data_IF_566240580537
#
_entry.id   IF_566240580537
#
_cell.length_a   1.000
_cell.length_b   1.000
_cell.length_c   1.000
_cell.angle_alpha   90.00
_cell.angle_beta   90.00
_cell.angle_gamma   90.00
#
_symmetry.space_group_name_H-M   'P 1'
#
loop_
_entity.id
_entity.type
_entity.pdbx_description
1 polymer ?
#
# COMPACT_ATOMS: atom_id res chain seq x y z
N UNK A 1 8.17 4.04 -16.08
CA UNK A 1 8.57 4.78 -14.85
C UNK A 1 7.06 5.01 -14.80
N UNK A 2 6.33 4.76 -14.35
CA UNK A 2 5.09 5.12 -13.66
C UNK A 2 4.85 6.65 -13.64
N UNK A 3 4.83 7.67 -14.31
CA UNK A 3 4.61 9.23 -13.84
C UNK A 3 3.27 8.97 -13.48
N UNK A 4 3.42 9.75 -11.93
CA UNK A 4 1.95 10.09 -11.39
C UNK A 4 0.86 11.41 -11.67
N UNK A 5 2.06 11.85 -12.87
CA UNK A 5 0.54 13.32 -13.85
C UNK A 5 0.59 12.27 -15.22
N UNK A 6 0.56 11.66 -15.64
CA UNK A 6 0.33 11.28 -16.90
C UNK A 6 -0.86 10.18 -16.88
N UNK A 7 -1.62 10.60 -17.38
CA UNK A 7 -3.20 9.93 -17.30
C UNK A 7 -2.92 8.42 -18.20
N UNK A 8 -1.88 8.00 -19.03
CA UNK A 8 -2.09 6.66 -19.65
C UNK A 8 -1.56 6.04 -18.10
N UNK A 9 -0.74 6.15 -17.74
CA UNK A 9 0.53 5.28 -16.43
C UNK A 9 -0.46 5.33 -15.31
N UNK A 10 -1.54 6.35 -15.22
CA UNK A 10 -2.49 6.11 -14.08
C UNK A 10 -4.01 5.19 -14.22
N UNK A 11 -4.56 4.93 -15.54
CA UNK A 11 -5.15 3.62 -15.94
C UNK A 11 -4.42 2.30 -16.23
N UNK A 12 -3.55 2.68 -16.59
CA UNK A 12 -2.84 1.18 -16.48
C UNK A 12 -2.91 0.59 -14.85
N UNK A 13 -2.44 1.32 -14.31
CA UNK A 13 -2.08 1.25 -12.72
C UNK A 13 -3.54 0.72 -12.45
N UNK A 14 -4.84 1.37 -12.18
CA UNK A 14 -5.85 0.84 -12.11
C UNK A 14 -6.61 -0.42 -12.99
N UNK A 15 -6.29 -0.38 -13.89
CA UNK A 15 -6.29 -1.71 -14.87
C UNK A 15 -5.91 -2.88 -14.17
N UNK A 16 -4.97 -2.63 -13.81
CA UNK A 16 -4.02 -3.80 -13.25
C UNK A 16 -4.47 -3.99 -11.65
N UNK A 17 -4.93 -3.44 -11.05
CA UNK A 17 -5.37 -2.94 -9.32
C UNK A 17 -6.90 -3.81 -10.10
N UNK A 18 -7.54 -3.10 -10.72
CA UNK A 18 -8.72 -3.95 -10.85
C UNK A 18 -8.52 -5.71 -11.32
N UNK A 19 -7.81 -5.98 -12.52
CA UNK A 19 -7.62 -7.51 -12.56
C UNK A 19 -7.26 -8.24 -11.20
N UNK A 20 -6.70 -7.44 -10.32
CA UNK A 20 -6.17 -8.55 -9.36
C UNK A 20 -7.52 -8.49 -8.18
N UNK A 21 -8.25 -7.34 -8.22
CA UNK A 21 -9.24 -7.52 -7.83
C UNK A 21 -10.38 -8.34 -7.65
N UNK A 22 -10.52 -8.24 -9.03
CA UNK A 22 -11.32 -9.34 -9.82
C UNK A 22 -10.96 -11.04 -9.69
N UNK A 23 -9.60 -11.26 -9.47
CA UNK A 23 -8.40 -12.73 -9.13
C UNK A 23 -9.09 -12.54 -7.41
N UNK A 24 -8.69 -11.61 -6.63
CA UNK A 24 -9.19 -11.99 -5.32
C UNK A 24 -10.44 -12.02 -5.31
N UNK A 25 -11.88 -11.67 -5.79
CA UNK A 25 -13.12 -11.68 -5.58
C UNK A 25 -13.44 -12.89 -6.37
N UNK A 26 -12.51 -14.16 -7.21
CA UNK A 26 -12.76 -15.68 -7.43
C UNK A 26 -12.53 -16.10 -6.14
N UNK A 27 -11.44 -15.69 -5.85
CA UNK A 27 -11.15 -16.63 -4.85
C UNK A 27 -11.57 -16.93 -3.18
N UNK A 28 -12.32 -15.52 -2.83
CA UNK A 28 -12.70 -14.95 -1.69
C UNK A 28 -11.80 -14.43 -1.32
N UNK A 29 -12.34 -14.38 0.16
CA UNK A 29 -11.40 -13.35 1.28
C UNK A 29 -10.72 -14.49 1.93
N UNK A 30 -10.80 -15.61 1.36
CA UNK A 30 -9.88 -16.95 2.07
C UNK A 30 -8.73 -17.09 1.75
N UNK A 31 -8.08 -16.31 0.14
CA UNK A 31 -6.80 -16.15 0.38
C UNK A 31 -6.23 -15.23 1.01
N UNK A 32 -6.95 -13.96 1.61
CA UNK A 32 -6.24 -13.26 2.12
C UNK A 32 -6.00 -13.59 4.01
N UNK A 33 -4.36 -13.64 4.54
CA UNK A 33 -4.38 -14.51 5.79
C UNK A 33 -5.04 -13.27 6.57
N UNK A 34 -5.93 -13.09 7.71
CA UNK A 34 -6.03 -12.49 8.60
C UNK A 34 -5.18 -12.15 9.99
N UNK A 35 -4.28 -13.00 9.88
CA UNK A 35 -2.54 -12.99 10.51
C UNK A 35 -1.86 -13.38 9.63
N UNK A 36 -0.29 -12.62 9.78
CA UNK A 36 0.45 -13.24 8.69
C UNK A 36 1.89 -12.28 8.95
N UNK A 37 3.29 -13.35 9.34
CA UNK A 37 4.11 -12.82 9.46
C UNK A 37 4.75 -11.96 7.64
N UNK A 38 4.56 -10.69 7.81
CA UNK A 38 4.59 -9.72 6.47
C UNK A 38 6.45 -10.72 6.06
N UNK A 39 5.79 -10.46 4.15
CA UNK A 39 7.53 -10.76 4.04
C UNK A 39 8.52 -9.32 4.08
N UNK A 40 9.88 -8.95 3.59
CA UNK A 40 10.50 -7.99 3.28
C UNK A 40 9.88 -7.41 2.58
N UNK A 41 9.35 -7.59 1.40
CA UNK A 41 9.02 -6.60 -0.05
C UNK A 41 7.82 -6.20 0.40
N UNK A 42 6.77 -6.74 1.43
CA UNK A 42 5.84 -6.53 2.40
C UNK A 42 5.95 -5.41 2.84
N UNK A 43 6.62 -5.53 3.86
CA UNK A 43 7.48 -4.51 4.94
C UNK A 43 7.54 -3.48 4.38
N UNK A 44 8.66 -3.50 3.08
CA UNK A 44 9.39 -2.37 2.76
C UNK A 44 8.58 -1.27 2.20
N UNK A 45 7.57 -1.80 1.53
CA UNK A 45 6.75 -1.21 0.48
C UNK A 45 5.81 -0.02 1.61
N UNK A 46 5.21 -1.08 2.59
CA UNK A 46 4.60 -0.44 3.87
C UNK A 46 5.35 0.73 4.53
N UNK A 47 6.72 0.58 4.94
CA UNK A 47 7.15 2.02 5.50
C UNK A 47 7.44 2.84 4.30
N UNK A 48 7.64 2.54 3.45
CA UNK A 48 8.08 3.11 1.78
C UNK A 48 6.50 4.66 1.90
N UNK A 49 5.98 3.39 1.81
CA UNK A 49 4.08 4.46 1.66
C UNK A 49 3.50 5.15 3.30
N UNK A 50 4.44 4.58 4.05
CA UNK A 50 4.29 5.58 5.34
C UNK A 50 4.83 6.41 5.35
N UNK A 51 6.11 6.57 5.45
CA UNK A 51 6.96 8.03 5.09
C UNK A 51 6.24 9.07 4.23
N UNK A 52 5.37 8.77 3.43
CA UNK A 52 5.06 9.43 2.11
C UNK A 52 3.74 10.08 2.85
N UNK A 53 2.52 9.00 2.98
CA UNK A 53 1.21 9.62 3.87
C UNK A 53 0.90 8.54 5.36
N UNK A 54 0.79 9.11 6.22
CA UNK A 54 0.21 8.74 8.01
C UNK A 54 -0.86 8.25 7.58
N UNK A 55 -1.89 9.07 6.95
CA UNK A 55 -3.28 9.06 7.53
C UNK A 55 -3.89 8.45 6.20
N UNK A 56 -3.54 7.69 5.64
CA UNK A 56 -4.43 6.97 4.37
C UNK A 56 -5.69 6.48 4.27
N UNK A 57 -6.37 7.46 3.04
CA UNK A 57 -7.97 7.25 3.15
C UNK A 57 -8.04 5.84 2.45
N UNK A 58 -9.40 5.44 1.96
CA UNK A 58 -9.67 4.09 2.01
C UNK A 58 -9.47 3.39 0.91
N UNK A 59 -9.14 4.19 0.00
CA UNK A 59 -9.14 3.96 -1.73
C UNK A 59 -7.25 3.22 -1.27
N UNK A 60 -6.94 4.00 -0.75
CA UNK A 60 -5.49 3.68 -0.51
C UNK A 60 -4.88 2.58 0.12
N UNK A 61 -5.58 2.39 1.05
CA UNK A 61 -5.72 1.28 1.90
C UNK A 61 -6.37 0.01 1.16
N UNK A 62 -7.31 -0.06 0.05
CA UNK A 62 -7.25 -0.96 -0.10
C UNK A 62 -6.80 -1.35 -1.75
N UNK A 63 -6.27 -0.50 -2.14
CA UNK A 63 -5.59 -0.74 -3.31
C UNK A 63 -3.75 -0.95 -2.43
N UNK A 64 -3.74 -0.71 -1.70
CA UNK A 64 -2.12 -1.28 -1.26
C UNK A 64 -2.49 -2.60 -0.26
N UNK A 65 -3.63 -3.01 0.56
CA UNK A 65 -4.30 -4.68 0.46
C UNK A 65 -3.94 -5.09 -0.79
N UNK A 66 -4.53 -5.09 -1.96
CA UNK A 66 -4.47 -5.67 -3.16
C UNK A 66 -3.16 -6.26 -3.49
N UNK A 67 -2.72 -4.73 -3.93
CA UNK A 67 -1.32 -5.10 -3.80
C UNK A 67 -0.08 -5.38 -3.33
N UNK A 68 0.10 -5.76 -1.91
CA UNK A 68 0.56 -6.91 -1.21
C UNK A 68 -0.11 -8.12 -1.09
N UNK A 69 -1.18 -8.50 -1.49
CA UNK A 69 -2.14 -9.72 -0.95
C UNK A 69 -2.35 -9.64 0.38
N UNK A 70 -2.69 -9.16 1.02
CA UNK A 70 -3.22 -8.21 2.44
C UNK A 70 -4.42 -8.43 2.73
N UNK A 71 -5.18 -8.72 3.79
CA UNK A 71 -6.59 -8.26 4.49
C UNK A 71 -6.39 -6.46 4.88
N UNK A 72 -7.09 -5.81 3.98
CA UNK A 72 -7.34 -4.32 4.45
C UNK A 72 -6.94 -3.90 6.21
N UNK A 73 -7.40 -4.62 6.96
CA UNK A 73 -7.81 -4.34 8.49
C UNK A 73 -5.78 -4.65 8.55
N UNK A 74 -5.27 -5.30 7.79
CA UNK A 74 -3.50 -5.48 8.33
C UNK A 74 -3.06 -4.16 8.18
N UNK A 75 -3.29 -4.17 6.82
CA UNK A 75 -2.51 -2.02 6.15
C UNK A 75 -3.48 -0.92 7.16
N UNK A 76 -4.95 -0.79 7.98
CA UNK A 76 -5.38 -0.07 8.90
C UNK A 76 -4.06 -0.22 10.04
N UNK A 77 -3.80 -1.39 10.66
CA UNK A 77 -3.47 -1.68 11.65
C UNK A 77 -2.29 -1.71 11.48
N UNK A 78 -1.16 -1.45 10.06
CA UNK A 78 0.21 -1.10 10.44
C UNK A 78 -0.06 0.07 10.64
N UNK A 79 -0.78 1.09 9.93
CA UNK A 79 -0.86 2.43 9.68
C UNK A 79 -0.80 2.96 11.12
N UNK A 80 -2.04 2.76 11.47
CA UNK A 80 -2.12 3.02 13.68
C UNK A 80 -0.94 2.35 14.17
N UNK A 81 -0.51 1.64 14.53
CA UNK A 81 0.96 1.00 15.20
C UNK A 81 1.97 1.78 14.82
N UNK A 82 2.27 2.23 13.55
CA UNK A 82 3.33 3.44 12.95
C UNK A 82 3.40 4.68 13.60
N UNK A 83 1.95 5.01 13.70
CA UNK A 83 1.66 6.31 14.25
C UNK A 83 2.01 6.49 15.83
N UNK A 84 1.09 5.38 16.36
CA UNK A 84 1.09 5.34 17.61
C UNK A 84 3.18 4.91 18.44
N UNK A 85 3.44 4.34 17.64
CA UNK A 85 5.19 4.34 17.89
C UNK A 85 5.87 5.94 17.40
N UNK A 86 5.25 6.75 16.47
CA UNK A 86 6.22 7.86 16.45
C UNK A 86 5.86 8.97 17.44
N UNK A 87 5.09 8.67 18.18
CA UNK A 87 3.89 9.23 19.37
C UNK A 87 4.59 9.36 20.44
N UNK A 88 5.00 7.80 20.33
CA UNK A 88 5.65 7.07 21.91
C UNK A 88 7.17 8.01 21.63
N UNK A 89 7.52 7.85 20.65
CA UNK A 89 9.34 8.44 20.50
C UNK A 89 9.04 10.18 19.94
N UNK A 90 8.05 10.70 20.78
CA UNK A 90 8.33 12.08 20.74
C UNK A 90 8.67 12.78 19.54
N UNK A 91 8.00 12.26 18.11
CA UNK A 91 8.32 12.26 16.59
C UNK A 91 6.84 13.17 16.83
N UNK A 92 7.01 13.76 16.14
CA UNK A 92 6.07 15.09 15.01
C UNK A 92 5.18 13.74 13.96
N UNK A 93 3.92 13.37 14.07
CA UNK A 93 2.82 12.93 13.20
C UNK A 93 2.49 14.13 12.05
N UNK A 94 3.05 14.00 10.98
CA UNK A 94 2.77 14.41 10.00
C UNK A 94 1.65 14.12 9.51
N UNK A 95 0.78 15.54 9.33
CA UNK A 95 -0.98 15.13 9.14
C UNK A 95 -0.77 15.86 7.26
N UNK A 96 0.10 15.21 6.57
CA UNK A 96 -0.04 15.75 5.61
C UNK A 96 -0.84 14.46 4.62
N UNK A 97 -1.80 15.60 4.07
CA UNK A 97 -2.65 14.53 3.49
C UNK A 97 -2.22 13.97 1.90
N UNK A 98 -0.86 13.50 1.64
CA UNK A 98 -0.23 13.51 0.32
C UNK A 98 -1.54 11.98 -0.36
N UNK A 99 -1.86 13.17 -1.30
CA UNK A 99 -2.37 11.71 -2.45
C UNK A 99 -1.78 10.59 -3.05
N UNK A 100 -1.25 9.32 -2.42
CA UNK A 100 -0.82 8.52 -3.29
C UNK A 100 -2.12 7.93 -4.39
N UNK A 101 -1.85 8.23 -5.82
CA UNK A 101 -2.43 7.37 -6.88
C UNK A 101 -2.41 6.31 -6.91
N UNK A 102 -2.95 5.55 -7.87
CA UNK A 102 -2.41 3.72 -8.34
C UNK A 102 -0.81 4.04 -9.23
N UNK A 103 -0.92 4.94 -9.74
CA UNK A 103 0.52 4.97 -10.35
C UNK A 103 1.61 4.82 -9.54
N UNK A 104 1.46 6.33 -8.61
CA UNK A 104 2.66 5.91 -7.21
C UNK A 104 3.03 5.13 -6.77
N UNK A 105 1.60 4.29 -6.52
CA UNK A 105 1.63 2.82 -5.48
C UNK A 105 2.10 1.69 -6.23
N UNK A 106 1.76 1.70 -7.03
CA UNK A 106 2.98 0.16 -8.52
C UNK A 106 3.68 0.61 -8.54
N UNK A 107 4.14 2.09 -8.83
CA UNK A 107 5.81 2.09 -8.57
C UNK A 107 6.76 1.87 -7.70
N UNK A 108 6.06 2.35 -6.64
CA UNK A 108 6.78 1.87 -4.79
C UNK A 108 7.10 0.80 -4.86
N UNK A 109 5.45 -0.27 -5.44
CA UNK A 109 6.18 -1.44 -5.22
C UNK A 109 7.05 -2.08 -6.72
N UNK A 110 6.80 -1.40 -7.40
CA UNK A 110 8.00 -2.31 -8.63
C UNK A 110 9.82 -1.81 -8.18
N UNK A 111 9.71 -0.01 -7.75
CA UNK A 111 11.67 -0.29 -6.81
C UNK A 111 11.65 -0.42 -5.90
N UNK A 112 11.17 -1.46 -4.23
CA UNK A 112 10.90 -2.20 -3.13
C UNK A 112 11.08 -3.26 -4.22
N UNK A 113 10.94 -3.82 -5.01
CA UNK A 113 10.74 -4.98 -5.41
C UNK A 113 12.20 -5.43 -6.32
N UNK A 114 12.61 -4.30 -7.11
CA UNK A 114 13.46 -4.40 -8.02
C UNK A 114 14.70 -4.07 -7.10
N UNK A 115 14.28 -3.54 -6.08
CA UNK A 115 16.29 -3.45 -5.08
C UNK A 115 16.44 -4.46 -4.66
N UNK A 116 15.51 -5.76 -4.37
CA UNK A 116 16.05 -7.22 -4.19
C UNK A 116 16.69 -7.81 -4.79
N UNK A 117 17.20 -7.40 -6.02
CA UNK A 117 18.11 -8.00 -7.36
C UNK A 117 19.46 -7.64 -7.28
#
# INVERSE_FOLDING_TARGET
MFDDKDPKSILYAEALLGLLKLKSLKNGDKERPKYTKKSYLQKRVLERVFKIVQTPNNALKENHALLLNLNPRIIQIYFQNSRAFLKRSKKEVENKTFYINPAILLQIYLEERNSND
#
